data_IF_756946499163
#
_entry.id   IF_756946499163
#
_cell.length_a   1.000
_cell.length_b   1.000
_cell.length_c   1.000
_cell.angle_alpha   90.00
_cell.angle_beta   90.00
_cell.angle_gamma   90.00
#
_symmetry.space_group_name_H-M   'P 1'
#
loop_
_entity.id
_entity.type
_entity.pdbx_description
1 polymer ?
#
# COMPACT_ATOMS: atom_id res chain seq x y z
N UNK A 1 0.88 -19.73 -2.02
CA UNK A 1 1.83 -19.98 -1.86
C UNK A 1 2.69 -18.74 -2.86
N UNK A 2 3.66 -17.90 -1.80
CA UNK A 2 4.10 -16.60 -2.02
C UNK A 2 4.99 -16.58 -3.36
N UNK A 3 4.62 -15.58 -4.38
CA UNK A 3 6.01 -15.59 -5.25
C UNK A 3 7.02 -14.69 -5.00
N UNK A 4 7.77 -15.53 -4.91
CA UNK A 4 9.34 -15.18 -4.48
C UNK A 4 10.17 -14.32 -5.15
N UNK A 5 10.19 -12.78 -4.89
CA UNK A 5 11.21 -11.92 -5.32
C UNK A 5 12.09 -11.61 -4.27
N UNK A 6 13.32 -12.24 -4.37
CA UNK A 6 14.47 -11.68 -3.55
C UNK A 6 14.87 -10.86 -4.17
N UNK A 7 15.06 -9.06 -3.39
CA UNK A 7 15.92 -8.45 -3.50
C UNK A 7 16.52 -7.86 -4.86
N UNK A 8 15.99 -8.11 -5.93
CA UNK A 8 16.45 -7.47 -7.71
C UNK A 8 15.30 -5.69 -7.30
N UNK A 9 16.15 -4.62 -8.20
CA UNK A 9 15.33 -3.90 -8.06
C UNK A 9 13.85 -4.15 -9.19
N UNK A 10 13.03 -3.96 -8.50
CA UNK A 10 11.63 -3.97 -8.88
C UNK A 10 11.53 -3.86 -10.46
N UNK A 11 11.00 -3.82 -11.83
CA UNK A 11 10.76 -3.41 -12.74
C UNK A 11 9.40 -2.92 -13.01
N UNK A 12 9.45 -1.23 -13.32
CA UNK A 12 8.16 -0.84 -13.65
C UNK A 12 6.99 -1.13 -14.30
N UNK A 13 7.54 -2.50 -15.08
CA UNK A 13 6.69 -3.18 -15.41
C UNK A 13 6.11 -4.68 -14.59
N UNK A 14 6.40 -4.52 -13.61
CA UNK A 14 6.02 -5.74 -12.23
C UNK A 14 4.94 -4.73 -11.33
N UNK A 15 3.52 -3.88 -11.31
CA UNK A 15 3.67 -3.82 -10.61
C UNK A 15 2.59 -4.34 -9.42
N UNK A 16 2.65 -5.53 -9.84
CA UNK A 16 1.72 -6.63 -8.81
C UNK A 16 2.83 -7.45 -7.92
N UNK A 17 2.78 -6.60 -7.04
CA UNK A 17 4.26 -7.31 -6.19
C UNK A 17 3.55 -6.84 -4.86
N UNK A 18 3.90 -7.73 -4.24
CA UNK A 18 3.64 -8.27 -2.73
C UNK A 18 5.47 -8.44 -2.10
N UNK A 19 5.77 -7.66 -1.47
CA UNK A 19 7.01 -7.27 -1.26
C UNK A 19 6.95 -8.54 -0.13
N UNK A 20 8.35 -9.49 0.33
CA UNK A 20 8.35 -10.53 0.92
C UNK A 20 9.63 -10.31 2.11
N UNK A 21 9.42 -10.45 2.99
CA UNK A 21 10.85 -10.85 3.63
C UNK A 21 10.53 -12.61 4.87
N UNK A 22 11.69 -13.00 4.38
CA UNK A 22 11.82 -14.53 4.85
C UNK A 22 12.17 -14.57 6.28
N UNK A 23 12.57 -13.82 7.15
CA UNK A 23 12.55 -13.06 8.25
C UNK A 23 11.19 -13.26 8.92
N UNK A 24 10.49 -12.63 8.75
CA UNK A 24 8.61 -12.84 9.03
C UNK A 24 7.39 -13.61 7.65
N UNK A 25 7.60 -15.16 8.02
CA UNK A 25 6.77 -15.53 7.37
C UNK A 25 5.14 -15.27 7.32
N UNK A 26 4.88 -15.78 6.37
CA UNK A 26 3.10 -15.78 6.58
C UNK A 26 2.49 -14.21 6.52
N UNK A 27 3.57 -12.89 6.00
CA UNK A 27 2.86 -11.90 5.34
C UNK A 27 3.84 -11.00 4.28
N UNK A 28 3.24 -9.82 4.39
CA UNK A 28 3.99 -9.59 3.37
C UNK A 28 5.07 -8.26 4.52
N UNK A 29 6.24 -8.11 3.15
CA UNK A 29 7.37 -7.28 4.23
C UNK A 29 7.27 -6.29 4.97
N UNK A 30 7.16 -6.38 6.44
CA UNK A 30 6.39 -5.06 7.47
C UNK A 30 7.28 -3.58 7.02
N UNK A 31 8.31 -4.06 6.40
CA UNK A 31 8.99 -2.54 6.14
C UNK A 31 7.66 -1.73 5.05
N UNK A 32 6.76 -2.36 4.08
CA UNK A 32 6.12 -1.94 3.00
C UNK A 32 5.12 -2.56 3.50
N UNK A 33 4.18 -2.79 4.75
CA UNK A 33 3.07 -2.88 4.67
C UNK A 33 2.62 -2.79 6.30
N UNK A 34 0.94 -2.60 6.53
CA UNK A 34 0.75 -2.31 7.68
C UNK A 34 -0.48 -3.42 8.14
N UNK A 35 -0.42 -3.42 9.22
CA UNK A 35 -1.43 -4.47 10.16
C UNK A 35 -2.31 -3.61 10.10
N UNK A 36 -3.41 -3.54 9.57
CA UNK A 36 -4.80 -2.88 9.91
C UNK A 36 -5.47 -3.10 10.88
N UNK A 37 -5.44 -3.97 12.20
CA UNK A 37 -5.59 -3.98 13.39
C UNK A 37 -5.40 -3.07 14.38
N UNK A 38 -4.18 -1.97 13.63
CA UNK A 38 -3.81 -1.09 14.55
C UNK A 38 -4.70 0.50 14.50
N UNK A 39 -5.29 0.50 13.11
CA UNK A 39 -6.69 1.32 13.08
C UNK A 39 -7.41 1.64 14.00
N UNK A 40 -7.58 2.83 14.55
CA UNK A 40 -8.62 3.66 15.51
C UNK A 40 -9.81 3.92 14.24
N UNK A 41 -10.52 3.39 15.42
CA UNK A 41 -11.76 4.08 14.85
C UNK A 41 -12.46 4.05 13.36
N UNK A 42 -12.47 2.43 12.74
CA UNK A 42 -11.89 2.44 11.30
C UNK A 42 -13.15 2.70 10.46
N UNK A 43 -13.25 3.51 9.55
CA UNK A 43 -14.74 3.73 8.70
C UNK A 43 -15.21 2.53 8.26
N UNK A 44 -14.68 1.42 8.48
CA UNK A 44 -15.25 0.40 8.09
C UNK A 44 -14.45 -1.08 8.09
N UNK A 45 -15.07 -2.45 7.79
CA UNK A 45 -14.09 -3.18 7.53
C UNK A 45 -14.30 -4.12 6.27
N UNK A 46 -13.36 -5.13 6.34
CA UNK A 46 -13.58 -5.88 4.71
C UNK A 46 -14.64 -7.12 4.74
N UNK A 47 -15.04 -7.79 4.56
CA UNK A 47 -15.32 -8.95 3.96
C UNK A 47 -15.25 -10.21 5.42
N UNK A 48 -13.82 -10.35 5.63
CA UNK A 48 -13.37 -11.06 6.85
C UNK A 48 -13.40 -10.71 7.82
N UNK A 49 -13.76 -8.95 8.34
CA UNK A 49 -14.13 -8.44 9.58
C UNK A 49 -12.42 -7.61 9.72
N UNK A 50 -11.79 -7.62 8.78
CA UNK A 50 -10.61 -6.58 9.25
C UNK A 50 -10.37 -5.20 9.08
N UNK A 51 -10.45 -4.43 9.42
CA UNK A 51 -10.59 -2.69 9.73
C UNK A 51 -10.23 -2.13 8.30
N UNK A 52 -10.84 -1.71 7.87
CA UNK A 52 -10.74 -0.90 6.10
C UNK A 52 -10.93 1.17 6.75
N UNK A 53 -9.61 1.41 6.49
CA UNK A 53 -9.67 2.91 6.87
C UNK A 53 -8.17 3.66 5.75
N UNK A 54 -8.49 4.25 4.96
CA UNK A 54 -7.24 5.00 4.28
C UNK A 54 -6.84 6.02 5.02
N UNK A 55 -8.02 6.85 5.68
CA UNK A 55 -6.88 7.82 6.33
C UNK A 55 -5.91 7.33 7.62
N UNK A 56 -6.22 6.37 8.98
CA UNK A 56 -5.68 5.56 9.21
C UNK A 56 -4.51 4.92 8.38
N UNK A 57 -4.94 4.55 7.50
CA UNK A 57 -3.13 3.88 6.91
C UNK A 57 -2.32 4.79 6.33
N UNK A 58 -3.08 6.11 5.94
CA UNK A 58 -1.96 6.85 5.50
C UNK A 58 -1.18 7.35 6.59
N UNK A 59 -2.02 7.83 7.57
CA UNK A 59 -1.36 8.62 8.93
C UNK A 59 -0.36 7.59 9.88
N UNK A 60 -0.82 6.55 9.62
CA UNK A 60 0.07 5.55 10.04
C UNK A 60 1.48 4.99 8.53
N UNK A 61 0.81 5.37 7.84
CA UNK A 61 2.29 5.23 6.50
C UNK A 61 3.68 6.64 6.92
N UNK A 62 2.99 7.50 6.99
CA UNK A 62 3.91 8.79 7.30
C UNK A 62 4.58 8.47 8.04
N UNK A 63 4.15 7.69 9.34
CA UNK A 63 5.23 7.39 10.62
C UNK A 63 6.20 6.53 9.78
N UNK A 64 5.77 5.61 9.01
CA UNK A 64 6.83 4.22 8.75
C UNK A 64 7.85 4.66 7.54
N UNK A 65 7.13 5.01 6.77
CA UNK A 65 8.18 5.33 5.59
C UNK A 65 8.09 6.61 5.48
N UNK A 66 8.45 7.28 6.03
CA UNK A 66 8.72 9.22 5.56
C UNK A 66 9.25 9.92 4.23
N UNK A 67 10.34 8.92 3.94
CA UNK A 67 11.07 9.49 2.82
C UNK A 67 10.18 8.83 1.50
N UNK A 68 9.34 7.82 1.26
CA UNK A 68 8.66 7.79 0.36
C UNK A 68 7.78 8.61 -0.15
N UNK A 69 7.57 9.91 0.64
CA UNK A 69 6.50 10.76 0.47
C UNK A 69 7.31 12.56 0.31
N UNK A 70 6.54 12.57 -0.44
CA UNK A 70 6.91 14.37 -1.08
C UNK A 70 6.00 14.96 -0.01
N UNK A 71 6.70 16.61 0.01
CA UNK A 71 5.79 17.45 0.76
C UNK A 71 4.59 17.37 0.23
N UNK A 72 4.22 17.12 -1.22
CA UNK A 72 2.70 17.66 -1.72
C UNK A 72 1.92 16.09 -1.24
N UNK A 73 2.55 14.63 -1.02
CA UNK A 73 1.71 13.94 -0.47
C UNK A 73 1.58 13.97 0.87
N UNK A 74 2.60 14.56 1.24
CA UNK A 74 2.44 14.48 3.37
C UNK A 74 1.38 15.35 3.48
N UNK A 75 1.34 16.54 2.73
CA UNK A 75 0.39 17.73 2.80
C UNK A 75 -1.02 17.02 2.45
N UNK A 76 -1.25 16.18 1.23
CA UNK A 76 -2.49 15.34 1.39
C UNK A 76 -2.93 14.32 2.80
N UNK A 77 -1.97 13.68 2.88
CA UNK A 77 -2.12 12.86 4.39
C UNK A 77 -2.56 13.89 5.54
N UNK A 78 -1.51 14.70 6.01
CA UNK A 78 -1.99 15.47 6.69
C UNK A 78 -3.23 16.28 7.17
N UNK A 79 -3.97 16.76 5.57
CA UNK A 79 -5.15 17.14 5.43
C UNK A 79 -6.03 16.07 5.09
N UNK A 80 -5.95 14.77 5.27
CA UNK A 80 -6.92 13.94 4.49
C UNK A 80 -8.07 14.14 5.40
N UNK A 81 -8.13 14.35 6.57
CA UNK A 81 -10.02 14.32 6.92
C UNK A 81 -10.53 15.20 6.62
N UNK A 82 -9.87 16.58 5.84
CA UNK A 82 -10.62 17.25 5.77
C UNK A 82 -10.90 17.24 3.80
N UNK A 83 -9.84 16.64 3.26
CA UNK A 83 -9.99 16.90 1.72
C UNK A 83 -10.45 15.34 1.10
N UNK A 84 -10.22 14.19 2.16
CA UNK A 84 -10.44 12.87 1.53
C UNK A 84 -9.40 12.16 0.27
N UNK A 85 -8.78 13.19 -0.09
CA UNK A 85 -8.01 12.57 -0.92
C UNK A 85 -6.63 11.72 -0.82
N UNK A 86 -6.08 10.35 -1.22
CA UNK A 86 -5.08 9.92 -0.80
C UNK A 86 -3.92 10.66 -1.86
N UNK A 87 -2.81 10.09 -1.62
CA UNK A 87 -1.19 10.52 -2.07
C UNK A 87 -1.09 10.02 -3.31
N UNK A 88 -0.76 10.35 -4.18
CA UNK A 88 -0.33 10.34 -5.95
C UNK A 88 1.25 9.50 -5.84
N UNK A 89 1.39 8.98 -6.91
CA UNK A 89 2.33 7.88 -7.72
C UNK A 89 2.88 9.46 -8.09
N UNK A 90 4.26 9.57 -7.60
CA UNK A 90 5.60 10.62 -7.90
C UNK A 90 6.62 10.34 -8.24
N UNK A 91 7.62 10.93 -8.34
CA UNK A 91 9.16 11.09 -8.29
C UNK A 91 9.79 10.35 -6.77
N UNK A 92 9.17 10.77 -5.77
CA UNK A 92 9.71 10.45 -4.42
C UNK A 92 9.11 9.33 -3.98
N UNK A 93 8.17 8.68 -4.53
CA UNK A 93 7.62 7.31 -4.32
C UNK A 93 8.22 6.60 -5.23
N UNK A 94 8.01 6.83 -6.63
CA UNK A 94 9.16 5.73 -7.28
C UNK A 94 10.30 5.40 -6.83
N UNK A 95 11.13 6.39 -6.06
CA UNK A 95 12.88 5.72 -5.45
C UNK A 95 12.59 4.98 -4.53
N UNK A 96 11.12 4.94 -3.84
CA UNK A 96 10.76 3.77 -2.76
C UNK A 96 10.28 2.73 -3.36
N UNK A 97 9.29 2.90 -4.50
CA UNK A 97 8.54 2.11 -5.39
C UNK A 97 8.64 1.84 -6.80
N UNK A 98 10.01 1.28 -6.92
CA UNK A 98 9.99 1.19 -8.54
C UNK A 98 9.39 0.87 -9.91
N UNK A 99 8.55 -0.18 -8.86
CA UNK A 99 7.47 -0.68 -9.38
C UNK A 99 6.16 -0.23 -9.83
N UNK A 100 5.70 0.90 -9.50
CA UNK A 100 4.77 1.27 -9.44
C UNK A 100 5.42 2.84 -10.57
N UNK A 101 6.19 2.51 -11.26
CA UNK A 101 6.87 3.13 -12.36
C UNK A 101 6.00 3.79 -13.47
N UNK A 102 5.61 2.98 -14.13
CA UNK A 102 3.98 3.01 -14.91
C UNK A 102 3.33 3.73 -14.73
N UNK A 103 2.99 4.39 -13.24
CA UNK A 103 1.83 4.63 -13.11
C UNK A 103 2.43 6.62 -12.01
N UNK A 104 3.25 7.23 -12.92
CA UNK A 104 2.80 8.21 -12.61
C UNK A 104 1.78 9.15 -12.51
N UNK A 105 1.49 9.53 -11.18
CA UNK A 105 0.57 10.56 -11.16
C UNK A 105 -1.19 9.72 -10.90
N UNK A 106 -0.78 8.70 -10.50
CA UNK A 106 -2.18 8.28 -10.18
C UNK A 106 -2.35 7.86 -8.61
N UNK A 107 -3.72 7.64 -8.23
CA UNK A 107 -3.93 7.66 -6.94
C UNK A 107 -3.30 6.42 -6.09
N UNK A 108 -2.44 6.63 -4.88
CA UNK A 108 -2.28 5.84 -4.42
C UNK A 108 -3.21 4.77 -3.38
N UNK A 109 -3.92 3.90 -3.16
CA UNK A 109 -4.54 2.96 -2.13
C UNK A 109 -4.23 2.33 -1.61
N UNK A 110 -4.76 2.07 0.28
CA UNK A 110 -4.30 0.82 0.70
C UNK A 110 -5.05 -0.25 0.11
N UNK A 111 -4.29 -1.42 0.31
CA UNK A 111 -5.07 -2.55 -0.66
C UNK A 111 -5.11 -4.00 0.87
N UNK A 112 -6.17 -4.57 0.92
CA UNK A 112 -5.74 -5.67 1.64
C UNK A 112 -5.30 -6.74 0.84
N UNK A 113 -4.06 -7.40 1.18
CA UNK A 113 -3.52 -8.83 0.83
C UNK A 113 -4.28 -9.82 1.29
N UNK A 114 -4.69 -10.63 -0.03
CA UNK A 114 -5.38 -11.96 0.31
C UNK A 114 -6.64 -11.56 1.43
N UNK A 115 -7.52 -10.24 1.53
CA UNK A 115 -8.63 -9.81 1.98
C UNK A 115 -8.19 -10.22 3.85
N UNK A 116 -7.14 -10.30 3.94
CA UNK A 116 -6.59 -10.27 5.48
C UNK A 116 -6.43 -9.29 6.10
N UNK A 117 -5.68 -9.18 7.49
CA UNK A 117 -5.41 -7.56 8.20
C UNK A 117 -4.47 -7.00 7.54
N UNK A 118 -3.40 -7.90 6.30
CA UNK A 118 -2.32 -6.94 5.76
C UNK A 118 -2.44 -6.39 4.78
N UNK A 119 -1.86 -4.73 4.50
CA UNK A 119 -2.53 -3.51 3.15
C UNK A 119 -0.96 -3.39 3.29
N UNK A 120 -0.96 -2.98 2.02
CA UNK A 120 -0.17 -2.51 1.37
C UNK A 120 -0.61 -1.34 0.20
N UNK A 121 0.09 -0.19 -0.14
CA UNK A 121 -0.07 0.17 -0.51
C UNK A 121 0.41 0.58 -2.22
N UNK A 122 -0.98 0.68 -2.70
CA UNK A 122 -0.60 -0.02 -4.72
C UNK A 122 -1.24 1.61 -5.25
N UNK A 123 -0.77 1.59 -6.75
CA UNK A 123 -1.26 2.44 -7.86
C UNK A 123 -2.81 1.77 -8.10
N UNK A 124 -4.06 2.99 -7.95
CA UNK A 124 -5.33 2.48 -7.62
C UNK A 124 -6.00 2.06 -9.38
N UNK A 125 -5.02 2.34 -10.03
CA UNK A 125 -5.26 1.48 -11.21
C UNK A 125 -5.34 0.28 -11.35
N UNK A 126 -4.06 0.27 -10.35
CA UNK A 126 -3.95 -1.71 -10.27
C UNK A 126 -4.95 -2.53 -9.46
N UNK A 127 -5.66 -1.68 -8.96
CA UNK A 127 -6.68 -1.91 -7.74
C UNK A 127 -7.99 -2.69 -8.60
N UNK A 128 -7.68 -3.61 -9.42
CA UNK A 128 -9.35 -4.60 -9.87
C UNK A 128 -9.97 -5.35 -9.06
N UNK A 129 -10.56 -4.84 -8.26
CA UNK A 129 -11.75 -5.79 -7.42
C UNK A 129 -10.91 -7.04 -6.49
N UNK A 130 -12.19 -7.80 -6.27
CA UNK A 130 -11.63 -8.64 -5.66
C UNK A 130 -11.48 -10.01 -6.66
N UNK A 131 -11.08 -10.12 -7.77
CA UNK A 131 -11.01 -11.09 -9.00
C UNK A 131 -9.33 -10.37 -9.42
N UNK A 132 -9.06 -9.71 -9.06
CA UNK A 132 -7.40 -8.76 -8.94
C UNK A 132 -6.33 -10.05 -9.23
N UNK A 133 -5.03 -9.71 -9.63
CA UNK A 133 -3.73 -10.38 -9.75
C UNK A 133 -3.59 -10.34 -8.38
N UNK A 134 -3.96 -9.18 -7.36
CA UNK A 134 -3.80 -9.27 -5.75
C UNK A 134 -4.13 -10.38 -4.72
N UNK A 135 -5.10 -11.26 -5.27
CA UNK A 135 -5.77 -11.76 -4.75
C UNK A 135 -5.11 -13.57 -5.12
N UNK A 136 -4.82 -13.82 -6.25
CA UNK A 136 -4.29 -15.03 -6.90
C UNK A 136 -3.49 -15.64 -5.83
N UNK A 137 -3.62 -16.88 -5.76
CA UNK A 137 -3.10 -17.70 -4.80
C UNK A 137 -1.71 -18.44 -5.19
#
# INVERSE_FOLDING_TARGET
MWTQTTSGAFSKDAPYVTRYDPSFPGRPDPQYSLNSLIFKDPAGYNALGFPRDAGEFWRNWVEKNPDSLSSSNRYLIENFNRLKISPRVDQEWIKAFPEHGNYMGDTLIHHHVNFRQYTIPVPGKTHIGSGGPWHQK
#
